data_IF_551639540370
#
_entry.id   IF_551639540370
#
_cell.length_a   1.000
_cell.length_b   1.000
_cell.length_c   1.000
_cell.angle_alpha   90.00
_cell.angle_beta   90.00
_cell.angle_gamma   90.00
#
_symmetry.space_group_name_H-M   'P 1'
#
loop_
_entity.id
_entity.type
_entity.pdbx_description
1 polymer ?
#
# COMPACT_ATOMS: atom_id res chain seq x y z
N UNK A 1 7.48 6.91 23.04
CA UNK A 1 6.23 6.96 22.12
C UNK A 1 7.21 7.07 20.50
N UNK A 2 7.51 5.82 20.34
CA UNK A 2 7.64 5.04 18.87
C UNK A 2 6.46 4.40 18.62
N UNK A 3 5.99 5.53 17.54
CA UNK A 3 4.95 4.80 16.87
C UNK A 3 5.10 3.91 16.00
N UNK A 4 5.27 2.35 16.44
CA UNK A 4 5.70 1.50 15.71
C UNK A 4 5.25 1.26 14.28
N UNK A 5 5.80 1.42 13.01
CA UNK A 5 5.56 1.51 11.86
C UNK A 5 6.00 0.16 11.52
N UNK A 6 5.89 -0.61 12.19
CA UNK A 6 6.99 -1.74 11.81
C UNK A 6 5.31 -3.31 12.24
N UNK A 7 5.18 -3.72 11.42
CA UNK A 7 4.40 -5.13 11.07
C UNK A 7 3.83 -5.86 12.34
N UNK A 8 3.04 -5.11 12.31
CA UNK A 8 1.61 -6.24 13.09
C UNK A 8 0.69 -6.72 12.46
N UNK A 9 0.45 -7.34 11.52
CA UNK A 9 -0.54 -8.74 11.37
C UNK A 9 -1.79 -7.97 10.46
N UNK A 10 -1.63 -7.92 9.66
CA UNK A 10 -3.04 -8.48 8.55
C UNK A 10 -2.61 -9.54 7.62
N UNK A 11 -1.95 -10.72 8.08
CA UNK A 11 -2.06 -11.94 7.69
C UNK A 11 -3.63 -12.25 7.71
N UNK A 12 -4.71 -11.62 7.63
CA UNK A 12 -6.25 -11.95 7.77
C UNK A 12 -6.89 -11.17 6.92
N UNK A 13 -7.61 -11.95 6.05
CA UNK A 13 -8.88 -12.12 5.03
C UNK A 13 -8.53 -11.37 3.90
N UNK A 14 -7.69 -11.97 3.00
CA UNK A 14 -8.32 -12.51 1.41
C UNK A 14 -9.08 -13.43 1.32
N UNK A 15 -10.16 -13.64 1.85
CA UNK A 15 -11.34 -13.81 2.20
C UNK A 15 -12.71 -13.69 1.41
N UNK A 16 -13.38 -13.71 0.29
CA UNK A 16 -14.65 -13.57 -0.29
C UNK A 16 -14.55 -11.55 -1.12
N UNK A 17 -14.68 -12.23 -2.37
CA UNK A 17 -15.98 -11.43 -2.75
C UNK A 17 -15.45 -11.39 -4.47
N UNK A 18 -15.85 -11.74 -5.35
CA UNK A 18 -17.04 -13.03 -5.78
C UNK A 18 -16.96 -12.53 -7.41
N UNK A 19 -16.98 -14.14 -8.57
CA UNK A 19 -17.94 -14.81 -9.21
C UNK A 19 -17.92 -16.11 -9.78
N UNK A 20 -18.76 -16.60 -9.86
CA UNK A 20 -18.80 -18.06 -10.22
C UNK A 20 -19.19 -18.66 -11.71
N UNK A 21 -17.39 -18.59 -12.00
CA UNK A 21 -17.30 -18.96 -13.28
C UNK A 21 -16.29 -20.01 -13.28
N UNK A 22 -16.74 -21.24 -13.38
CA UNK A 22 -16.12 -22.58 -13.93
C UNK A 22 -15.03 -22.56 -13.62
N UNK A 23 -14.68 -24.08 -12.95
CA UNK A 23 -13.64 -25.35 -12.98
C UNK A 23 -12.05 -24.60 -13.27
N UNK A 24 -11.56 -24.44 -12.54
CA UNK A 24 -9.70 -24.85 -12.39
C UNK A 24 -9.59 -24.87 -10.70
N UNK A 25 -8.55 -26.22 -10.47
CA UNK A 25 -8.13 -26.31 -9.14
C UNK A 25 -7.12 -25.60 -8.72
N UNK A 26 -7.32 -25.51 -7.15
CA UNK A 26 -6.04 -25.13 -6.38
C UNK A 26 -5.04 -24.64 -7.05
N UNK A 27 -5.02 -23.20 -7.52
CA UNK A 27 -3.81 -22.38 -7.37
C UNK A 27 -3.62 -21.29 -6.67
N UNK A 28 -3.30 -22.01 -4.91
CA UNK A 28 -2.51 -20.73 -4.05
C UNK A 28 -1.89 -19.59 -4.94
N UNK A 29 -2.81 -18.43 -4.51
CA UNK A 29 -1.53 -17.20 -4.80
C UNK A 29 -0.29 -17.54 -4.57
N UNK A 30 0.77 -17.39 -5.88
CA UNK A 30 2.22 -17.98 -5.88
C UNK A 30 2.49 -16.28 -4.27
N UNK A 31 3.52 -17.28 -3.42
CA UNK A 31 4.00 -16.23 -2.61
C UNK A 31 4.75 -14.93 -3.66
N UNK A 32 4.67 -15.14 -4.13
CA UNK A 32 5.27 -13.75 -5.12
C UNK A 32 4.51 -12.76 -5.06
N UNK A 33 2.68 -13.01 -5.92
CA UNK A 33 1.59 -12.55 -6.28
C UNK A 33 1.14 -12.04 -4.81
N UNK A 34 1.20 -12.74 -3.80
CA UNK A 34 1.04 -12.11 -2.35
C UNK A 34 2.14 -10.87 -1.93
N UNK A 35 3.11 -11.36 -2.16
CA UNK A 35 4.27 -9.96 -1.82
C UNK A 35 4.25 -8.42 -2.49
N UNK A 36 3.76 -8.86 -3.96
CA UNK A 36 3.40 -7.55 -4.82
C UNK A 36 2.13 -7.29 -4.30
N UNK A 37 0.98 -7.86 -3.84
CA UNK A 37 -0.04 -7.09 -3.19
C UNK A 37 -0.03 -6.12 -2.43
N UNK A 38 1.14 -7.41 -1.50
CA UNK A 38 1.36 -6.31 -0.25
C UNK A 38 2.38 -4.56 -0.31
N UNK A 39 2.98 -5.05 -1.45
CA UNK A 39 3.92 -4.34 -1.76
C UNK A 39 3.46 -2.74 -2.30
N UNK A 40 2.54 -2.99 -3.25
CA UNK A 40 1.10 -2.76 -3.30
C UNK A 40 0.23 -1.78 -2.18
N UNK A 41 -0.30 -2.18 -1.76
CA UNK A 41 -0.95 -2.11 -0.19
C UNK A 41 -0.14 -1.10 0.76
N UNK A 42 1.23 -1.22 0.71
CA UNK A 42 2.24 -1.18 1.65
C UNK A 42 2.29 0.78 1.17
N UNK A 43 2.40 0.62 -0.35
CA UNK A 43 2.81 1.84 -1.20
C UNK A 43 1.59 3.08 -0.96
N UNK A 44 0.11 2.56 -0.99
CA UNK A 44 -0.89 2.30 -1.21
C UNK A 44 -1.07 3.27 0.53
N UNK A 45 -0.90 2.86 1.58
CA UNK A 45 -1.34 3.21 2.76
C UNK A 45 -0.26 4.86 2.89
N UNK A 46 0.98 4.25 2.75
CA UNK A 46 1.95 5.57 2.77
C UNK A 46 1.64 6.71 2.17
N UNK A 47 0.76 6.42 0.84
CA UNK A 47 0.61 7.42 0.01
C UNK A 47 -0.62 8.46 1.01
N UNK A 48 -1.67 7.72 1.59
CA UNK A 48 -2.75 8.21 2.37
C UNK A 48 -2.26 8.93 3.34
N UNK A 49 -1.38 8.58 4.01
CA UNK A 49 -0.65 9.03 4.89
C UNK A 49 -0.09 10.05 4.25
N UNK A 50 0.51 10.28 3.50
CA UNK A 50 1.22 11.49 3.21
C UNK A 50 0.56 12.74 2.97
N UNK A 51 -0.68 12.26 2.17
CA UNK A 51 -1.91 12.91 1.85
C UNK A 51 -2.69 13.89 3.45
N UNK A 52 -2.40 12.70 4.35
CA UNK A 52 -3.21 13.27 5.42
C UNK A 52 -2.11 14.35 6.00
N UNK A 53 -1.11 13.85 6.35
CA UNK A 53 0.04 15.05 6.75
C UNK A 53 0.55 16.60 6.18
N UNK A 54 0.12 16.16 4.06
CA UNK A 54 0.19 17.14 3.78
C UNK A 54 -1.11 18.51 4.31
N UNK A 55 -2.25 17.69 4.63
CA UNK A 55 -3.39 19.01 4.92
C UNK A 55 -3.28 19.45 5.98
N UNK A 56 -2.26 18.36 7.02
CA UNK A 56 -2.02 19.26 8.22
C UNK A 56 -0.61 20.00 8.38
N UNK A 57 -0.06 19.83 7.40
CA UNK A 57 1.45 20.54 7.18
C UNK A 57 1.13 22.02 6.86
N UNK A 58 1.47 23.02 8.11
CA UNK A 58 1.92 24.02 7.99
C UNK A 58 2.92 24.89 7.35
N UNK A 59 3.96 23.93 7.49
CA UNK A 59 5.10 24.18 7.14
C UNK A 59 5.49 24.13 5.83
N UNK A 60 5.98 25.11 4.62
CA UNK A 60 6.16 24.97 3.56
C UNK A 60 7.49 23.88 3.06
N UNK A 61 8.13 24.21 3.94
CA UNK A 61 9.74 22.97 3.97
C UNK A 61 9.13 21.74 4.16
N UNK A 62 8.25 21.31 4.93
CA UNK A 62 7.49 20.55 4.98
C UNK A 62 7.09 19.56 4.14
N UNK A 63 5.82 20.99 3.87
CA UNK A 63 5.23 20.31 2.37
C UNK A 63 5.41 19.71 1.16
N UNK A 64 6.91 20.73 0.51
CA UNK A 64 7.38 19.97 0.14
C UNK A 64 8.40 19.08 -0.15
N UNK A 65 8.83 18.68 0.69
CA UNK A 65 9.32 17.00 1.27
C UNK A 65 8.07 16.40 1.30
N UNK A 66 7.11 16.49 1.81
CA UNK A 66 5.84 15.36 1.56
C UNK A 66 4.96 15.45 0.25
N UNK A 67 5.68 16.27 -0.44
CA UNK A 67 4.95 16.44 -1.78
C UNK A 67 5.87 15.39 -2.74
N UNK A 68 7.29 15.80 -2.66
CA UNK A 68 8.48 14.97 -3.49
C UNK A 68 8.29 13.24 -2.89
N UNK A 69 8.06 13.29 -1.31
CA UNK A 69 8.08 11.86 -1.17
C UNK A 69 6.60 11.00 -1.32
N UNK A 70 5.75 11.57 -1.90
CA UNK A 70 4.05 11.94 -2.79
C UNK A 70 4.56 11.30 -4.03
N UNK A 71 5.26 11.66 -4.70
CA UNK A 71 5.63 11.44 -6.06
C UNK A 71 6.37 10.84 -6.49
N UNK A 72 7.79 10.05 -5.32
CA UNK A 72 8.43 8.57 -5.45
C UNK A 72 7.57 7.41 -5.08
N UNK A 73 6.23 7.65 -3.98
CA UNK A 73 5.70 6.24 -3.91
C UNK A 73 4.13 6.69 -5.07
N UNK A 74 3.96 7.44 -6.00
CA UNK A 74 3.24 7.50 -7.25
C UNK A 74 3.97 7.07 -8.09
N UNK A 75 5.48 7.32 -7.97
CA UNK A 75 6.45 6.46 -9.24
C UNK A 75 6.11 4.87 -9.16
N UNK A 76 6.73 4.88 -7.95
CA UNK A 76 6.78 3.30 -7.25
C UNK A 76 5.78 2.34 -7.61
N UNK A 77 4.75 3.37 -7.26
CA UNK A 77 2.83 2.31 -7.73
C UNK A 77 2.59 2.26 -9.28
N UNK A 78 3.50 3.01 -9.91
CA UNK A 78 3.10 3.04 -11.46
C UNK A 78 3.72 2.28 -12.18
N UNK A 79 4.90 1.45 -11.65
CA UNK A 79 5.91 1.00 -11.89
C UNK A 79 5.77 -0.58 -11.07
N UNK A 80 4.78 -1.17 -10.38
CA UNK A 80 3.98 -1.81 -9.88
C UNK A 80 2.76 -2.27 -10.95
N UNK A 81 2.06 -1.95 -11.33
CA UNK A 81 1.34 -1.67 -12.16
C UNK A 81 1.21 -2.18 -13.87
#
# INVERSE_FOLDING_TARGET
>A
MARGWESKDVASQVEETEAPRQKVPHGSKSPEQIQLEQQRQDLQLSRTRIMNELVSATHPNHRKSLEAALAHLDKKLSELG
#
